data_IF_887987277001
#
_entry.id   IF_887987277001
#
_cell.length_a   1.000
_cell.length_b   1.000
_cell.length_c   1.000
_cell.angle_alpha   90.00
_cell.angle_beta   90.00
_cell.angle_gamma   90.00
#
_symmetry.space_group_name_H-M   'P 1'
#
loop_
_entity.id
_entity.type
_entity.pdbx_description
1 polymer ?
#
# COMPACT_ATOMS: atom_id res chain seq x y z
N UNK A 1 -34.23 2.57 5.59
CA UNK A 1 -33.26 1.21 5.78
C UNK A 1 -31.79 2.24 4.95
N UNK A 2 -31.65 2.48 6.09
CA UNK A 2 -29.88 2.86 5.75
C UNK A 2 -29.16 1.44 4.88
N UNK A 3 -28.27 1.74 4.04
CA UNK A 3 -27.90 0.47 3.13
C UNK A 3 -26.80 0.02 4.20
N UNK A 4 -26.96 -0.97 4.81
CA UNK A 4 -25.72 -1.51 5.75
C UNK A 4 -24.28 -1.68 4.78
N UNK A 5 -24.61 -2.43 3.57
CA UNK A 5 -23.13 -1.87 3.33
C UNK A 5 -22.40 -0.71 2.85
N UNK A 6 -23.02 0.57 2.92
CA UNK A 6 -22.37 1.79 2.92
C UNK A 6 -22.62 2.20 4.33
N UNK A 7 -22.84 1.59 5.54
CA UNK A 7 -22.15 2.12 6.55
C UNK A 7 -20.78 1.03 7.00
N UNK A 8 -20.41 -0.10 6.21
CA UNK A 8 -19.58 -0.81 6.76
C UNK A 8 -18.50 -0.21 5.68
N UNK A 9 -18.56 -0.07 4.62
CA UNK A 9 -18.04 0.59 3.88
C UNK A 9 -17.41 2.02 4.10
N UNK A 10 -18.15 3.52 4.83
CA UNK A 10 -17.28 4.44 5.38
C UNK A 10 -17.22 3.88 6.55
N UNK A 11 -16.99 2.62 7.71
CA UNK A 11 -16.61 2.90 8.32
C UNK A 11 -14.94 1.62 8.45
N UNK A 12 -14.87 1.30 7.34
CA UNK A 12 -13.78 0.81 6.75
C UNK A 12 -12.76 2.10 6.16
N UNK A 13 -13.06 3.14 5.20
CA UNK A 13 -12.66 4.28 4.66
C UNK A 13 -12.45 4.86 5.84
N UNK A 14 -13.05 5.44 7.02
CA UNK A 14 -13.08 5.80 8.29
C UNK A 14 -11.62 5.41 8.72
N UNK A 15 -11.53 3.99 8.98
CA UNK A 15 -10.77 3.07 9.57
C UNK A 15 -9.68 3.03 8.87
N UNK A 16 -9.26 3.28 7.60
CA UNK A 16 -8.01 2.91 6.42
C UNK A 16 -7.49 4.70 6.54
N UNK A 17 -8.70 5.77 7.05
CA UNK A 17 -7.86 6.63 6.73
C UNK A 17 -7.36 7.05 8.37
N UNK A 18 -7.55 6.60 9.28
CA UNK A 18 -7.48 6.70 10.68
C UNK A 18 -6.08 6.29 10.76
N UNK A 19 -5.65 5.06 10.04
CA UNK A 19 -4.74 3.99 9.74
C UNK A 19 -3.13 4.56 9.08
N UNK A 20 -4.10 5.00 7.89
CA UNK A 20 -2.93 5.69 7.33
C UNK A 20 -2.60 6.87 7.61
N UNK A 21 -2.99 7.68 8.61
CA UNK A 21 -2.45 8.66 9.35
C UNK A 21 -1.12 8.25 10.71
N UNK A 22 -1.14 7.20 10.59
CA UNK A 22 -0.46 6.44 11.56
C UNK A 22 0.94 6.06 10.97
N UNK A 23 0.57 5.80 9.64
CA UNK A 23 1.90 5.39 9.09
C UNK A 23 2.86 6.81 8.77
N UNK A 24 3.88 6.78 9.22
CA UNK A 24 4.66 7.93 9.86
C UNK A 24 6.39 6.79 9.32
N UNK A 25 6.44 7.38 7.88
CA UNK A 25 7.97 6.86 7.31
C UNK A 25 8.84 7.49 7.43
N UNK A 26 9.94 5.98 7.93
CA UNK A 26 11.05 6.37 8.25
C UNK A 26 10.88 6.68 10.15
N UNK A 27 10.38 6.27 10.55
CA UNK A 27 9.71 6.52 12.25
C UNK A 27 9.97 5.27 13.15
N UNK A 28 10.53 3.98 12.71
CA UNK A 28 11.04 3.02 12.77
C UNK A 28 12.16 2.73 13.00
N UNK A 29 12.69 3.46 12.08
CA UNK A 29 14.26 3.65 12.02
C UNK A 29 15.28 3.98 12.93
N UNK A 30 15.78 2.65 13.42
CA UNK A 30 16.78 2.82 14.37
C UNK A 30 17.78 3.32 14.30
N UNK A 31 18.52 4.65 14.87
CA UNK A 31 20.01 5.85 14.23
C UNK A 31 20.29 5.46 12.56
N UNK A 32 21.17 4.96 12.12
CA UNK A 32 21.44 4.82 10.68
C UNK A 32 21.40 3.85 10.01
N UNK A 33 20.75 2.54 10.92
CA UNK A 33 20.75 1.57 10.04
C UNK A 33 19.74 1.52 9.41
N UNK A 34 19.63 0.58 8.12
CA UNK A 34 18.78 0.68 6.74
C UNK A 34 16.89 0.08 7.32
N UNK A 35 16.98 0.20 6.56
CA UNK A 35 14.73 -0.26 6.45
C UNK A 35 14.74 -0.77 5.74
N UNK A 36 14.21 -1.92 6.11
CA UNK A 36 13.50 -2.51 5.05
C UNK A 36 11.69 -2.60 5.03
N UNK A 37 11.58 -1.44 3.42
CA UNK A 37 9.87 -1.37 4.09
C UNK A 37 9.17 -2.38 2.93
N UNK A 38 8.08 -3.32 3.92
CA UNK A 38 7.39 -4.11 3.33
C UNK A 38 5.95 -3.11 2.70
N UNK A 39 5.90 -3.42 1.67
CA UNK A 39 4.61 -2.80 0.81
C UNK A 39 3.84 -3.35 0.19
N UNK A 40 2.57 -3.54 0.82
CA UNK A 40 1.34 -4.46 0.51
C UNK A 40 0.21 -4.70 0.99
N UNK A 41 -0.93 -5.57 0.80
CA UNK A 41 -2.16 -4.73 1.25
C UNK A 41 -2.23 -6.25 2.65
N UNK A 42 -3.35 -6.59 2.71
CA UNK A 42 -4.10 -7.62 3.53
C UNK A 42 -3.46 -8.95 4.02
N UNK A 43 -2.47 -9.34 3.09
CA UNK A 43 -2.35 -10.51 2.84
C UNK A 43 -0.42 -9.76 3.53
N UNK A 44 0.01 -9.15 3.67
CA UNK A 44 0.91 -9.06 4.24
C UNK A 44 0.69 -7.97 5.89
N UNK A 45 0.03 -7.47 5.85
CA UNK A 45 -0.44 -6.62 7.26
C UNK A 45 -1.51 -7.64 8.24
N UNK A 46 -1.45 -7.22 9.65
CA UNK A 46 -1.96 -7.82 10.58
C UNK A 46 -3.26 -7.40 11.11
N UNK A 47 -4.20 -7.57 10.25
CA UNK A 47 -5.65 -6.71 10.95
C UNK A 47 -5.56 -5.24 10.51
N UNK A 48 -6.80 -4.72 10.87
CA UNK A 48 -7.22 -2.95 10.62
C UNK A 48 -6.49 -2.59 11.60
N UNK A 49 -5.98 -2.96 13.09
CA UNK A 49 -4.83 -2.10 13.80
C UNK A 49 -3.61 -3.02 13.48
N UNK A 50 -3.26 -3.74 12.84
CA UNK A 50 -1.94 -3.80 12.70
C UNK A 50 -1.17 -4.86 13.51
N UNK A 51 -2.50 -5.46 14.84
CA UNK A 51 -1.99 -6.33 15.61
C UNK A 51 -2.66 -7.43 15.56
N UNK A 52 -3.36 -8.06 14.46
CA UNK A 52 -4.06 -9.31 14.39
C UNK A 52 -5.52 -9.08 15.05
N UNK A 53 -5.89 -7.95 15.40
CA UNK A 53 -6.97 -7.81 16.27
C UNK A 53 -8.32 -8.01 15.76
N UNK A 54 -8.64 -8.32 14.54
CA UNK A 54 -9.55 -9.53 13.62
C UNK A 54 -9.60 -10.94 12.82
N UNK A 55 -8.04 -10.96 13.61
CA UNK A 55 -7.80 -12.32 13.32
C UNK A 55 -7.40 -12.53 12.10
N UNK A 56 -7.27 -11.54 11.39
CA UNK A 56 -6.10 -11.73 10.47
C UNK A 56 -4.29 -11.25 10.68
N UNK A 57 -4.06 -12.31 10.26
CA UNK A 57 -2.61 -12.45 10.12
C UNK A 57 -1.57 -12.78 8.85
N UNK A 58 -0.89 -11.15 8.67
CA UNK A 58 0.03 -11.69 7.20
C UNK A 58 1.39 -11.52 7.30
N UNK A 59 1.98 -12.14 6.42
CA UNK A 59 3.26 -12.38 6.25
C UNK A 59 4.09 -11.45 7.12
N UNK A 60 4.29 -10.33 6.89
CA UNK A 60 4.83 -9.09 6.97
C UNK A 60 5.06 -8.77 8.53
N UNK A 61 3.89 -9.16 9.19
CA UNK A 61 4.66 -9.17 11.06
C UNK A 61 5.43 -9.48 11.27
N UNK A 62 5.52 -11.36 10.47
CA UNK A 62 6.97 -12.33 11.58
C UNK A 62 8.78 -11.79 10.51
N UNK A 63 8.55 -10.89 9.69
CA UNK A 63 9.76 -10.54 8.98
C UNK A 63 10.46 -10.21 9.71
N UNK A 64 10.26 -9.11 11.16
CA UNK A 64 11.39 -8.56 11.84
C UNK A 64 12.16 -9.90 12.18
N UNK A 65 11.46 -11.07 12.77
CA UNK A 65 12.29 -12.14 12.87
C UNK A 65 13.04 -12.94 12.78
N UNK A 66 13.69 -12.37 11.41
CA UNK A 66 14.18 -13.28 10.39
C UNK A 66 15.91 -11.97 9.90
N UNK A 67 15.66 -11.03 10.74
CA UNK A 67 16.83 -9.89 10.83
C UNK A 67 17.27 -9.82 11.88
N UNK A 68 18.30 -9.17 12.06
CA UNK A 68 19.20 -8.27 13.44
C UNK A 68 18.45 -7.29 13.63
N UNK A 69 17.47 -7.14 14.87
CA UNK A 69 17.13 -5.40 14.84
C UNK A 69 18.21 -4.20 15.20
N UNK A 70 19.47 -4.90 15.22
CA UNK A 70 20.71 -3.82 15.54
C UNK A 70 21.55 -3.49 14.48
N UNK A 71 20.99 -4.10 13.12
CA UNK A 71 21.44 -4.14 11.98
C UNK A 71 21.00 -3.82 10.92
N UNK A 72 19.65 -3.79 10.97
CA UNK A 72 18.29 -3.52 10.18
C UNK A 72 17.12 -3.63 10.98
N UNK A 73 16.16 -2.30 10.18
CA UNK A 73 14.92 -2.06 11.13
C UNK A 73 14.25 -2.90 9.45
N UNK A 74 12.99 -3.61 10.62
CA UNK A 74 12.16 -3.60 9.30
C UNK A 74 10.70 -3.17 9.49
N UNK A 75 9.92 -2.41 8.74
CA UNK A 75 8.89 -1.65 8.84
C UNK A 75 7.79 -2.07 7.85
N UNK A 76 6.26 -2.52 8.32
CA UNK A 76 5.31 -3.02 7.40
C UNK A 76 4.64 -1.82 7.31
N UNK A 77 4.60 -1.52 5.94
CA UNK A 77 3.40 -0.27 5.32
C UNK A 77 2.37 -0.62 4.72
N UNK A 78 1.59 -1.97 4.82
CA UNK A 78 0.78 -2.69 4.10
C UNK A 78 -0.26 -2.47 4.68
N UNK A 79 -1.03 -2.05 3.91
CA UNK A 79 -2.72 -1.78 4.16
C UNK A 79 -3.72 -2.41 3.40
N UNK A 80 -4.29 -3.38 4.28
CA UNK A 80 -5.77 -3.71 3.76
C UNK A 80 -6.37 -3.19 2.37
N UNK A 81 -6.85 -4.03 1.99
CA UNK A 81 -8.00 -3.52 0.33
C UNK A 81 -7.24 -2.31 -0.56
N UNK A 82 -5.96 -2.55 -0.09
CA UNK A 82 -5.06 -1.90 -1.56
C UNK A 82 -4.80 -2.67 -2.74
N UNK A 83 -4.82 -1.94 -3.67
CA UNK A 83 -4.17 -2.48 -4.80
C UNK A 83 -2.87 -1.84 -5.60
N UNK A 84 -1.90 -2.33 -6.34
CA UNK A 84 -0.73 -1.42 -6.73
C UNK A 84 -1.13 -0.41 -7.27
N UNK A 85 -2.19 0.08 -7.86
CA UNK A 85 -3.03 1.28 -8.36
C UNK A 85 -3.21 2.38 -6.82
N UNK A 86 -4.52 1.67 -6.19
CA UNK A 86 -4.71 3.06 -4.97
C UNK A 86 -3.46 2.61 -3.38
N UNK A 87 -2.29 1.76 -3.59
CA UNK A 87 -1.34 2.08 -2.68
C UNK A 87 -0.66 2.88 -3.19
N UNK A 88 -0.44 2.98 -4.94
CA UNK A 88 0.85 3.92 -5.00
C UNK A 88 0.35 5.45 -5.27
N UNK A 89 -1.46 5.62 -5.44
CA UNK A 89 -1.72 7.06 -5.12
C UNK A 89 -1.90 7.41 -3.76
N UNK A 90 -1.87 6.30 -3.36
CA UNK A 90 -2.80 7.27 -1.65
C UNK A 90 -1.63 7.46 -0.77
N UNK A 91 -0.54 6.04 -0.65
CA UNK A 91 0.08 5.67 0.38
C UNK A 91 1.59 5.66 0.41
N UNK A 92 1.86 5.68 -0.81
CA UNK A 92 3.50 5.49 -1.56
C UNK A 92 4.36 7.30 -1.44
N UNK A 93 3.49 8.13 -1.49
CA UNK A 93 3.85 9.70 -1.95
C UNK A 93 4.28 9.80 -0.58
N UNK A 94 3.83 9.24 0.50
CA UNK A 94 3.84 9.16 2.19
C UNK A 94 5.64 8.20 2.32
N UNK A 95 4.91 7.29 2.17
CA UNK A 95 6.24 5.96 2.63
C UNK A 95 7.78 6.76 1.90
N UNK A 96 7.26 7.02 0.70
CA UNK A 96 8.86 7.38 0.05
C UNK A 96 9.47 8.24 0.69
N UNK A 97 8.89 9.04 1.36
CA UNK A 97 10.13 10.61 1.97
C UNK A 97 10.08 9.78 3.29
N UNK A 98 10.22 8.82 3.75
CA UNK A 98 11.18 7.85 5.04
C UNK A 98 12.02 7.17 4.00
N UNK A 99 12.30 6.54 2.60
CA UNK A 99 12.99 5.84 2.15
C UNK A 99 14.31 6.81 2.04
N UNK A 100 15.59 6.03 2.19
CA UNK A 100 16.88 6.97 2.25
C UNK A 100 17.96 5.63 0.83
N UNK A 101 19.21 6.35 0.46
CA UNK A 101 19.83 5.40 0.09
C UNK A 101 20.14 4.27 0.85
N UNK A 102 20.01 2.91 0.72
CA UNK A 102 20.57 1.81 1.35
C UNK A 102 19.70 1.02 1.89
N UNK A 103 18.03 1.53 1.93
CA UNK A 103 17.19 0.80 2.06
C UNK A 103 16.90 -0.12 1.22
N UNK A 104 15.68 -0.89 1.56
CA UNK A 104 15.05 -2.25 0.95
C UNK A 104 13.83 -2.09 1.25
N UNK A 105 13.60 -2.47 0.05
CA UNK A 105 11.82 -2.29 -0.11
C UNK A 105 10.98 -3.67 -0.76
N UNK A 106 10.34 -4.46 -0.39
CA UNK A 106 10.16 -5.41 -0.77
C UNK A 106 8.19 -5.22 -1.03
N UNK A 107 7.67 -5.45 -2.21
CA UNK A 107 6.56 -5.11 -2.55
C UNK A 107 5.67 -6.90 -2.95
N UNK A 108 4.74 -6.49 -1.95
CA UNK A 108 4.19 -7.73 -2.36
C UNK A 108 2.30 -7.67 -2.43
N UNK A 109 1.78 -7.30 -3.48
CA UNK A 109 0.64 -6.47 -4.13
C UNK A 109 0.17 -7.05 -5.48
N UNK A 110 -1.31 -6.62 -5.50
CA UNK A 110 -1.88 -7.43 -6.42
C UNK A 110 -2.99 -8.40 -6.81
N UNK A 111 -3.23 -8.75 -5.33
CA UNK A 111 -4.41 -9.42 -5.15
C UNK A 111 -5.56 -8.45 -4.96
N UNK A 112 -5.81 -7.35 -4.86
CA UNK A 112 -7.09 -6.14 -5.13
C UNK A 112 -7.05 -5.25 -6.85
N UNK A 113 -5.92 -6.21 -7.63
CA UNK A 113 -6.13 -5.08 -8.53
C UNK A 113 -7.55 -5.36 -9.98
N UNK A 114 -8.43 -5.49 -9.15
CA UNK A 114 -9.50 -6.16 -10.13
C UNK A 114 -10.49 -5.01 -9.77
N UNK A 115 -11.75 -5.81 -10.45
CA UNK A 115 -13.37 -4.61 -10.49
C UNK A 115 -12.93 -4.14 -11.59
N UNK A 116 -13.97 -2.86 -10.97
CA UNK A 116 -14.13 -1.35 -11.78
C UNK A 116 -13.08 -0.36 -11.61
N UNK A 117 -12.75 0.49 -12.92
CA UNK A 117 -11.72 1.31 -12.75
C UNK A 117 -12.30 2.32 -12.25
N UNK A 118 -13.43 2.74 -11.87
CA UNK A 118 -13.81 4.22 -11.93
C UNK A 118 -15.35 3.98 -10.98
N UNK A 119 -15.69 3.05 -10.21
CA UNK A 119 -16.64 2.97 -9.58
C UNK A 119 -16.33 2.43 -8.12
N UNK A 120 -16.91 2.02 -6.65
CA UNK A 120 -16.94 1.30 -5.86
C UNK A 120 -15.53 1.48 -5.21
N UNK A 121 -14.23 0.55 -4.90
CA UNK A 121 -13.68 0.70 -4.56
C UNK A 121 -12.22 1.82 -5.64
N UNK A 122 -12.77 1.75 -6.66
CA UNK A 122 -12.00 1.95 -7.68
C UNK A 122 -10.58 1.84 -7.88
N UNK A 123 -10.10 0.51 -7.56
CA UNK A 123 -8.83 -0.34 -6.97
C UNK A 123 -8.04 -1.06 -8.20
N UNK A 124 -8.94 -1.09 -9.71
CA UNK A 124 -8.54 -2.08 -10.45
C UNK A 124 -7.46 -1.08 -11.09
N UNK A 125 -6.17 -1.83 -11.51
CA UNK A 125 -5.56 -2.01 -12.60
C UNK A 125 -5.60 -2.77 -13.92
N UNK A 126 -5.17 -1.87 -15.04
CA UNK A 126 -5.36 -2.54 -16.48
C UNK A 126 -4.41 -3.78 -16.20
N UNK A 127 -5.30 -5.29 -16.74
CA UNK A 127 -4.08 -6.72 -16.26
C UNK A 127 -3.04 -6.42 -17.53
N UNK A 128 -1.97 -6.92 -17.33
CA UNK A 128 -1.10 -6.82 -18.02
C UNK A 128 0.22 -6.37 -17.33
N UNK A 129 1.13 -6.25 -18.50
CA UNK A 129 2.71 -5.47 -18.20
C UNK A 129 2.88 -4.62 -19.19
N UNK A 130 2.11 -3.97 -19.94
CA UNK A 130 2.15 -3.24 -21.25
C UNK A 130 2.36 -1.24 -20.63
N UNK A 131 2.23 -0.49 -21.12
CA UNK A 131 1.71 0.72 -21.01
C UNK A 131 1.12 1.26 -21.72
N UNK A 132 0.03 0.59 -21.61
CA UNK A 132 -1.38 0.89 -21.74
C UNK A 132 -2.07 2.09 -20.79
N UNK A 133 -3.06 2.54 -20.81
CA UNK A 133 -3.48 3.77 -19.90
C UNK A 133 -5.42 4.06 -20.18
N UNK A 134 -5.72 4.64 -19.26
CA UNK A 134 -7.50 4.69 -19.50
C UNK A 134 -7.50 5.85 -18.49
N UNK A 135 -8.24 6.44 -18.90
CA UNK A 135 -8.71 8.08 -17.89
C UNK A 135 -10.04 7.56 -17.60
N UNK A 136 -10.38 7.68 -16.29
CA UNK A 136 -11.49 7.63 -15.75
C UNK A 136 -11.64 8.50 -14.45
N UNK A 137 -13.21 8.82 -14.89
CA UNK A 137 -13.87 9.75 -13.29
C UNK A 137 -14.31 8.96 -12.62
N UNK A 138 -14.03 8.93 -11.10
CA UNK A 138 -14.44 7.97 -10.26
C UNK A 138 -15.79 8.90 -9.79
N UNK A 139 -17.16 8.24 -9.46
CA UNK A 139 -18.18 8.36 -10.01
C UNK A 139 -18.90 8.79 -8.48
N UNK A 140 -18.11 7.79 -7.21
CA UNK A 140 -18.22 8.64 -5.98
C UNK A 140 -18.11 10.11 -5.76
N UNK A 141 -16.73 10.48 -6.62
CA UNK A 141 -15.98 11.07 -5.84
C UNK A 141 -15.84 12.30 -7.07
N UNK A 142 -16.36 12.54 -8.53
CA UNK A 142 -15.92 13.28 -9.37
C UNK A 142 -14.47 13.35 -9.75
N UNK A 143 -13.19 12.82 -9.16
CA UNK A 143 -12.26 12.59 -8.66
C UNK A 143 -11.40 12.28 -10.65
N UNK A 144 -11.09 12.99 -11.20
CA UNK A 144 -10.01 12.43 -12.66
C UNK A 144 -9.03 11.43 -12.07
N UNK A 145 -8.84 10.39 -12.71
CA UNK A 145 -7.37 9.71 -12.56
C UNK A 145 -7.38 8.84 -13.71
N UNK A 146 -5.98 8.86 -13.90
CA UNK A 146 -5.55 8.21 -15.29
C UNK A 146 -4.89 6.96 -14.54
N UNK A 147 -5.34 5.47 -14.96
CA UNK A 147 -5.48 3.99 -14.42
C UNK A 147 -4.07 3.52 -15.34
N UNK A 148 -3.08 3.33 -15.55
CA UNK A 148 -2.22 1.99 -15.72
C UNK A 148 -3.13 1.01 -15.74
N UNK A 149 -1.59 -0.17 -16.55
CA UNK A 149 -1.78 -1.45 -15.88
C UNK A 149 -0.89 -1.88 -14.73
N UNK A 150 -1.27 -3.19 -14.64
CA UNK A 150 0.00 -3.43 -13.35
C UNK A 150 1.24 -3.34 -13.08
N UNK A 151 1.90 -3.75 -14.33
CA UNK A 151 3.32 -4.03 -14.70
C UNK A 151 3.85 -2.04 -14.67
N UNK A 152 2.87 -1.17 -15.47
CA UNK A 152 3.48 -0.18 -15.40
C UNK A 152 3.37 0.39 -13.89
N UNK A 153 2.63 0.64 -12.94
CA UNK A 153 2.96 0.93 -11.62
C UNK A 153 3.82 -0.05 -11.10
N UNK A 154 4.24 -1.36 -11.38
CA UNK A 154 5.53 -2.02 -10.68
C UNK A 154 6.58 -1.51 -11.01
N UNK A 155 6.93 -1.04 -12.44
CA UNK A 155 7.75 -0.15 -12.88
C UNK A 155 8.01 1.42 -12.08
N UNK A 156 6.80 2.08 -11.73
CA UNK A 156 7.09 3.59 -11.17
C UNK A 156 7.42 2.97 -9.93
N UNK A 157 7.02 2.10 -9.37
CA UNK A 157 7.77 1.89 -7.79
C UNK A 157 9.39 1.62 -7.87
N UNK A 158 9.64 0.66 -8.37
CA UNK A 158 11.28 0.28 -9.07
C UNK A 158 11.94 1.81 -9.33
N UNK A 159 11.70 2.53 -10.23
CA UNK A 159 11.46 3.71 -10.33
C UNK A 159 12.02 4.54 -9.41
N UNK A 160 10.95 4.85 -8.86
CA UNK A 160 11.45 5.50 -7.59
C UNK A 160 12.13 5.18 -6.35
N UNK A 161 12.39 3.70 -6.39
CA UNK A 161 12.98 2.81 -5.47
C UNK A 161 14.51 3.09 -6.05
N UNK A 162 14.95 3.56 -7.23
CA UNK A 162 16.40 3.88 -7.48
C UNK A 162 16.51 4.98 -7.49
N UNK A 163 15.84 5.58 -8.14
CA UNK A 163 16.16 7.12 -7.76
C UNK A 163 16.26 8.10 -6.12
N UNK A 164 15.82 6.98 -5.27
CA UNK A 164 16.17 7.35 -3.66
C UNK A 164 17.43 6.27 -3.55
N UNK A 165 18.05 5.15 -4.53
CA UNK A 165 19.09 4.55 -3.96
C UNK A 165 18.74 3.01 -2.91
N UNK A 166 17.66 2.98 -2.95
CA UNK A 166 16.78 2.07 -2.70
C UNK A 166 16.84 0.43 -3.49
#
# INVERSE_FOLDING_TARGET
MEDVNKVIDNTADSLNKAMTARIQPGTSRSGNNPVLFLIGNSTMRNGTLGNGNNGQWGWGYYEHEFFDANKITVENQALGGMSSRTFYNRLWPDVRKGIKAGDWVIISIGHNDNGPYDSGRARASIPGIGKDSLNVTIKETGVKETVYTYGEYMRKYINDCKALGA
#
